data_IF_592771005757
#
_entry.id   IF_592771005757
#
_cell.length_a   1.000
_cell.length_b   1.000
_cell.length_c   1.000
_cell.angle_alpha   90.00
_cell.angle_beta   90.00
_cell.angle_gamma   90.00
#
_symmetry.space_group_name_H-M   'P 1'
#
loop_
_entity.id
_entity.type
_entity.pdbx_description
1 polymer ?
#
# COMPACT_ATOMS: atom_id res chain seq x y z
N UNK A 1 -27.12 -12.54 13.93
CA UNK A 1 -25.65 -12.18 13.51
C UNK A 1 -25.54 -10.81 12.71
N UNK A 2 -24.36 -9.89 12.98
CA UNK A 2 -24.50 -8.71 12.28
C UNK A 2 -24.36 -8.43 10.93
N UNK A 3 -24.67 -7.47 10.39
CA UNK A 3 -24.41 -7.10 8.74
C UNK A 3 -23.18 -7.71 8.40
N UNK A 4 -22.14 -6.95 8.92
CA UNK A 4 -20.80 -7.61 8.74
C UNK A 4 -20.55 -8.83 9.02
N UNK A 5 -21.19 -9.55 9.77
CA UNK A 5 -21.08 -10.88 9.48
C UNK A 5 -21.31 -11.45 8.12
N UNK A 6 -22.61 -11.33 7.85
CA UNK A 6 -23.24 -11.96 6.85
C UNK A 6 -22.50 -11.66 5.67
N UNK A 7 -22.45 -10.40 5.21
CA UNK A 7 -21.76 -10.29 4.22
C UNK A 7 -20.37 -10.90 4.03
N UNK A 8 -19.44 -10.90 4.89
CA UNK A 8 -18.27 -11.49 5.43
C UNK A 8 -18.66 -13.06 4.90
N UNK A 9 -19.61 -13.69 5.38
CA UNK A 9 -19.96 -15.18 4.74
C UNK A 9 -20.27 -15.66 3.38
N UNK A 10 -20.82 -14.51 3.31
CA UNK A 10 -21.73 -14.82 1.80
C UNK A 10 -20.14 -14.00 0.50
N UNK A 11 -19.29 -13.31 1.23
CA UNK A 11 -18.30 -13.27 0.33
C UNK A 11 -17.13 -14.30 -0.05
N UNK A 12 -16.59 -14.69 1.28
CA UNK A 12 -16.15 -15.64 1.36
C UNK A 12 -16.83 -17.39 0.68
N UNK A 13 -18.39 -17.43 0.60
CA UNK A 13 -18.37 -18.21 -0.02
C UNK A 13 -18.68 -17.88 -1.63
N UNK A 14 -18.58 -17.35 -2.06
CA UNK A 14 -18.88 -16.63 -3.52
C UNK A 14 -17.13 -16.52 -3.92
N UNK A 15 -16.29 -16.49 -2.95
CA UNK A 15 -14.98 -16.46 -3.52
C UNK A 15 -14.06 -17.60 -3.76
N UNK A 16 -14.76 -18.82 -2.89
CA UNK A 16 -13.99 -20.07 -2.83
C UNK A 16 -14.77 -20.90 -3.78
N UNK A 17 -15.90 -20.54 -4.71
CA UNK A 17 -16.21 -21.29 -5.57
C UNK A 17 -16.37 -20.65 -6.82
N UNK A 18 -16.22 -18.96 -7.23
CA UNK A 18 -16.26 -18.58 -8.52
C UNK A 18 -15.21 -18.54 -8.81
N UNK A 19 -14.53 -18.86 -10.65
CA UNK A 19 -13.76 -18.23 -11.19
C UNK A 19 -13.12 -17.30 -10.91
N UNK A 20 -11.83 -17.37 -11.11
CA UNK A 20 -10.59 -15.74 -10.96
C UNK A 20 -11.85 -14.76 -12.40
N UNK A 21 -12.30 -13.67 -11.69
CA UNK A 21 -12.68 -12.80 -12.83
C UNK A 21 -12.87 -11.25 -12.08
N UNK A 22 -11.55 -11.00 -12.24
CA UNK A 22 -11.20 -9.07 -11.30
C UNK A 22 -11.94 -8.39 -12.35
N UNK A 23 -12.84 -8.50 -13.43
CA UNK A 23 -13.35 -7.33 -14.12
C UNK A 23 -15.08 -7.59 -13.61
N UNK A 24 -15.06 -8.74 -12.71
CA UNK A 24 -16.59 -9.00 -12.64
C UNK A 24 -16.90 -8.08 -10.57
N UNK A 25 -18.01 -7.46 -11.22
CA UNK A 25 -18.76 -6.65 -10.30
C UNK A 25 -18.83 -7.43 -8.93
N UNK A 26 -19.32 -8.24 -9.21
CA UNK A 26 -19.77 -8.98 -7.92
C UNK A 26 -18.22 -9.58 -7.09
N UNK A 27 -17.08 -10.17 -8.35
CA UNK A 27 -16.02 -10.56 -7.74
C UNK A 27 -15.18 -8.94 -6.87
N UNK A 28 -15.07 -8.62 -7.55
CA UNK A 28 -14.82 -7.11 -6.83
C UNK A 28 -15.25 -6.88 -4.86
N UNK A 29 -16.67 -6.39 -5.58
CA UNK A 29 -17.36 -6.81 -3.83
C UNK A 29 -17.37 -7.62 -3.10
N UNK A 30 -17.11 -8.95 -4.01
CA UNK A 30 -17.05 -9.77 -2.39
C UNK A 30 -15.40 -9.43 -1.99
N UNK A 31 -14.81 -9.17 -2.23
CA UNK A 31 -13.14 -8.70 -1.64
C UNK A 31 -13.41 -7.48 -1.28
N UNK A 32 -14.23 -6.35 -1.36
CA UNK A 32 -14.55 -5.85 -0.71
C UNK A 32 -15.30 -5.65 0.99
N UNK A 33 -16.07 -6.28 0.25
CA UNK A 33 -17.13 -7.15 1.91
C UNK A 33 -15.98 -7.84 2.72
N UNK A 34 -15.22 -8.59 2.13
CA UNK A 34 -14.49 -9.33 3.24
C UNK A 34 -14.38 -8.53 4.74
N UNK A 35 -14.75 -8.81 5.89
CA UNK A 35 -14.63 -8.19 7.20
C UNK A 35 -13.29 -9.18 7.39
N UNK A 36 -12.09 -8.97 7.25
CA UNK A 36 -10.69 -8.85 7.52
C UNK A 36 -10.56 -9.74 9.04
N UNK A 37 -11.03 -8.88 9.61
CA UNK A 37 -10.44 -8.84 11.09
C UNK A 37 -11.58 -10.00 11.80
N UNK A 38 -12.47 -10.62 10.83
CA UNK A 38 -13.03 -12.14 11.24
C UNK A 38 -12.58 -13.28 10.44
N UNK A 39 -11.54 -13.51 10.16
CA UNK A 39 -11.00 -14.03 8.94
C UNK A 39 -10.08 -15.60 9.60
N UNK A 40 -11.02 -16.67 9.36
CA UNK A 40 -10.29 -17.82 9.35
C UNK A 40 -8.84 -18.25 9.12
N UNK A 41 -8.02 -19.11 9.91
CA UNK A 41 -6.71 -19.63 8.75
C UNK A 41 -6.93 -20.37 8.07
N UNK A 42 -7.86 -20.97 7.63
CA UNK A 42 -8.61 -21.33 5.95
C UNK A 42 -8.82 -20.53 4.75
N UNK A 43 -9.76 -19.57 5.45
CA UNK A 43 -10.21 -18.31 5.03
C UNK A 43 -8.92 -17.21 4.57
N UNK A 44 -7.75 -17.06 5.21
CA UNK A 44 -6.66 -16.42 5.25
C UNK A 44 -5.89 -17.24 3.89
N UNK A 45 -5.67 -18.36 3.43
CA UNK A 45 -4.87 -19.29 2.56
C UNK A 45 -5.44 -19.37 1.64
N UNK A 46 -6.89 -19.05 1.32
CA UNK A 46 -7.76 -18.74 0.26
C UNK A 46 -7.51 -17.13 -0.29
N UNK A 47 -7.95 -16.05 0.86
CA UNK A 47 -7.07 -15.07 0.18
C UNK A 47 -5.93 -14.54 0.14
N UNK A 48 -4.99 -15.04 0.34
CA UNK A 48 -3.23 -14.96 0.10
C UNK A 48 -3.10 -16.01 -1.14
N UNK A 49 -3.78 -17.05 -1.59
CA UNK A 49 -3.62 -17.47 -3.04
C UNK A 49 -4.58 -16.40 -3.70
N UNK A 50 -5.64 -16.01 -3.77
CA UNK A 50 -5.97 -14.69 -4.58
C UNK A 50 -5.36 -14.11 -5.01
N UNK A 51 -4.42 -13.00 -4.10
CA UNK A 51 -3.56 -11.85 -3.69
C UNK A 51 -2.37 -12.35 -5.04
N UNK A 52 -1.74 -14.01 -4.94
CA UNK A 52 -0.71 -13.94 -5.36
C UNK A 52 -1.19 -14.17 -7.12
N UNK A 53 -2.49 -14.88 -7.58
CA UNK A 53 -3.22 -14.86 -8.53
C UNK A 53 -3.52 -13.62 -9.24
N UNK A 54 -4.04 -12.91 -8.53
CA UNK A 54 -4.61 -11.42 -8.90
C UNK A 54 -3.56 -10.80 -9.85
N UNK A 55 -3.99 -10.08 -11.36
CA UNK A 55 -3.30 -9.07 -12.36
C UNK A 55 -3.65 -7.49 -11.40
N UNK A 56 -5.15 -7.52 -10.91
CA UNK A 56 -5.44 -6.03 -10.73
C UNK A 56 -4.50 -5.48 -9.24
N UNK A 57 -4.16 -4.88 -9.59
CA UNK A 57 -3.11 -3.75 -8.74
C UNK A 57 -3.85 -3.21 -7.28
N UNK A 58 -5.60 -2.93 -7.50
CA UNK A 58 -5.87 -2.60 -6.79
C UNK A 58 -6.34 -3.07 -5.66
N UNK A 59 -7.15 -4.90 -6.24
CA UNK A 59 -8.13 -5.99 -5.34
C UNK A 59 -6.21 -6.31 -4.62
N UNK A 60 -5.31 -6.27 -4.67
CA UNK A 60 -4.13 -6.66 -4.12
C UNK A 60 -3.80 -5.66 -3.51
N UNK A 61 -3.94 -4.57 -3.45
CA UNK A 61 -3.76 -3.66 -2.52
C UNK A 61 -4.80 -3.58 -1.21
N UNK A 62 -6.30 -3.48 -1.53
CA UNK A 62 -7.31 -3.53 -1.35
C UNK A 62 -6.76 -5.15 0.04
N UNK A 63 -6.55 -6.50 0.11
CA UNK A 63 -6.41 -7.66 0.37
C UNK A 63 -5.18 -7.32 1.06
N UNK A 64 -4.10 -6.36 0.82
CA UNK A 64 -2.70 -6.34 1.66
C UNK A 64 -3.18 -5.39 2.74
N UNK A 65 -3.68 -3.79 2.64
CA UNK A 65 -4.47 -3.70 3.55
C UNK A 65 -4.95 -4.18 4.94
N UNK A 66 -6.19 -5.13 4.05
CA UNK A 66 -7.42 -5.88 5.20
C UNK A 66 -5.95 -6.56 5.80
N UNK A 67 -5.23 -7.65 4.90
CA UNK A 67 -4.39 -8.50 5.79
C UNK A 67 -3.34 -7.71 7.03
N UNK A 68 -2.66 -6.70 6.53
CA UNK A 68 -2.06 -6.06 7.88
C UNK A 68 -2.86 -5.78 8.93
N UNK A 69 -4.52 -5.76 9.61
CA UNK A 69 -4.46 -5.44 10.15
C UNK A 69 -4.91 -7.39 10.99
N UNK A 70 -4.86 -8.31 10.51
CA UNK A 70 -4.70 -10.10 10.84
C UNK A 70 -3.77 -10.06 11.63
N UNK A 71 -3.72 -9.73 12.96
CA UNK A 71 -2.42 -9.93 13.92
C UNK A 71 -2.60 -10.95 14.80
N UNK A 72 -4.03 -11.93 14.23
CA UNK A 72 -3.95 -13.39 15.66
C UNK A 72 -3.79 -14.26 14.14
N UNK A 73 -3.06 -13.65 13.04
CA UNK A 73 -3.04 -15.22 11.78
C UNK A 73 -1.41 -14.62 11.56
N UNK A 74 -1.24 -16.06 11.09
CA UNK A 74 0.75 -16.79 10.76
C UNK A 74 0.95 -15.66 8.66
N UNK A 75 1.11 -14.52 9.29
CA UNK A 75 1.23 -13.93 7.97
C UNK A 75 2.54 -13.69 7.47
N UNK A 76 3.28 -13.99 8.29
CA UNK A 76 4.76 -13.64 7.88
C UNK A 76 5.10 -13.70 6.64
N UNK A 77 5.59 -14.88 6.23
CA UNK A 77 5.78 -15.56 5.14
C UNK A 77 4.92 -14.97 3.53
N UNK A 78 3.22 -14.71 3.74
CA UNK A 78 2.69 -13.88 2.80
C UNK A 78 3.26 -12.34 2.45
N UNK A 79 3.96 -11.57 3.87
CA UNK A 79 4.22 -10.39 3.73
C UNK A 79 5.49 -10.43 3.22
N UNK A 80 6.62 -11.49 3.37
CA UNK A 80 8.01 -11.25 2.96
C UNK A 80 7.68 -11.72 1.02
N UNK A 81 6.97 -13.15 0.58
CA UNK A 81 5.86 -12.91 -0.70
C UNK A 81 5.81 -11.17 -1.13
N UNK A 82 4.42 -10.74 -0.67
CA UNK A 82 4.09 -9.57 -1.19
C UNK A 82 4.79 -8.46 -1.21
N UNK A 83 6.09 -8.06 -0.63
CA UNK A 83 7.36 -7.67 -0.85
C UNK A 83 7.90 -7.68 -1.92
N UNK A 84 8.56 -8.64 -2.37
CA UNK A 84 8.86 -9.37 -3.12
C UNK A 84 8.20 -9.45 -4.80
N UNK A 85 6.61 -9.68 -4.49
CA UNK A 85 5.99 -9.29 -6.03
C UNK A 85 5.32 -8.08 -6.36
N UNK A 86 5.55 -7.09 -5.21
CA UNK A 86 5.29 -5.66 -5.79
C UNK A 86 5.64 -4.90 -6.04
N UNK A 87 5.72 -3.59 -7.34
CA UNK A 87 6.53 -3.24 -7.83
C UNK A 87 6.80 -1.64 -7.24
N UNK A 88 5.08 -1.15 -6.71
CA UNK A 88 5.09 0.46 -6.09
C UNK A 88 5.98 0.12 -4.70
N UNK A 89 6.20 1.40 -4.71
CA UNK A 89 7.03 1.46 -3.25
C UNK A 89 6.00 1.68 -2.55
N UNK A 90 4.63 2.14 -2.10
CA UNK A 90 3.33 1.91 -1.13
C UNK A 90 3.11 0.73 -0.81
N UNK A 91 2.98 -0.16 -1.53
CA UNK A 91 2.96 -1.45 -1.48
C UNK A 91 3.44 -1.93 -0.75
N UNK A 92 5.42 -1.72 -1.55
CA UNK A 92 6.13 -2.44 -0.85
C UNK A 92 5.85 -2.40 0.58
N UNK A 93 6.10 -0.98 0.77
CA UNK A 93 5.84 -0.33 2.36
C UNK A 93 4.69 -1.00 3.63
N UNK A 94 3.35 -1.11 2.87
CA UNK A 94 2.42 -1.96 3.45
C UNK A 94 2.37 -3.19 3.72
N UNK A 95 3.46 -4.13 2.82
CA UNK A 95 4.35 -5.59 3.38
C UNK A 95 4.85 -5.29 4.09
N UNK A 96 5.77 -4.20 4.20
CA UNK A 96 6.94 -4.07 5.49
C UNK A 96 5.89 -3.65 6.81
N UNK A 97 4.98 -2.61 6.80
CA UNK A 97 3.57 -2.88 7.63
C UNK A 97 3.53 -3.87 8.31
N UNK A 98 2.68 -5.20 7.29
CA UNK A 98 2.73 -6.30 8.16
C UNK A 98 3.76 -7.33 8.63
N UNK A 99 5.27 -7.05 7.75
CA UNK A 99 5.83 -8.23 8.17
C UNK A 99 6.63 -7.38 10.03
N UNK A 100 6.93 -6.46 9.36
CA UNK A 100 7.61 -6.00 10.88
C UNK A 100 6.04 -5.97 12.49
N UNK A 101 5.50 -6.66 12.31
CA UNK A 101 5.08 -7.16 13.11
C UNK A 101 5.58 -8.85 13.68
N UNK A 102 5.82 -9.40 12.79
CA UNK A 102 6.71 -11.07 13.11
C UNK A 102 8.26 -10.82 12.70
N UNK A 103 8.71 -9.92 12.22
CA UNK A 103 10.37 -9.58 11.51
C UNK A 103 10.76 -9.14 12.93
N UNK A 104 12.12 -9.62 13.33
CA UNK A 104 12.96 -8.99 14.00
C UNK A 104 13.24 -7.45 13.14
N UNK A 105 13.74 -6.85 14.04
CA UNK A 105 14.88 -5.44 13.45
C UNK A 105 16.08 -5.99 12.28
N UNK A 106 16.33 -7.15 12.49
CA UNK A 106 17.84 -7.51 11.67
C UNK A 106 17.05 -8.11 10.57
N UNK A 107 15.80 -8.57 10.41
CA UNK A 107 15.03 -9.30 9.48
C UNK A 107 14.68 -8.16 8.67
N UNK A 108 14.07 -6.93 9.44
CA UNK A 108 13.91 -5.68 8.73
C UNK A 108 14.62 -4.54 7.61
N UNK A 109 15.87 -4.65 8.71
CA UNK A 109 17.13 -3.33 7.95
C UNK A 109 16.91 -4.12 6.64
N UNK A 110 17.22 -6.13 6.88
CA UNK A 110 17.84 -6.55 5.22
C UNK A 110 16.66 -6.20 4.89
N UNK A 111 15.62 -6.08 4.71
CA UNK A 111 14.29 -5.87 3.65
C UNK A 111 14.17 -3.86 3.03
N UNK A 112 14.37 -3.29 4.09
CA UNK A 112 14.81 -1.79 4.32
C UNK A 112 15.66 -1.11 3.54
N UNK A 113 16.89 -2.06 3.77
CA UNK A 113 17.92 -1.65 2.64
C UNK A 113 17.59 -1.94 0.93
N UNK A 114 17.06 -2.85 0.71
CA UNK A 114 16.61 -3.19 -0.42
C UNK A 114 15.46 -1.84 -0.97
N UNK A 115 15.09 -1.75 -0.35
CA UNK A 115 13.81 -0.85 -0.47
C UNK A 115 14.31 0.29 -0.94
N UNK A 116 15.00 0.90 0.17
CA UNK A 116 15.87 2.09 -0.03
C UNK A 116 16.61 2.26 -1.10
N UNK A 117 17.16 1.45 -1.61
CA UNK A 117 17.87 0.80 -2.98
C UNK A 117 17.37 1.67 -4.30
N UNK A 118 15.90 1.03 -4.05
CA UNK A 118 14.78 1.18 -4.96
C UNK A 118 14.57 2.91 -4.77
N UNK A 119 13.50 2.93 -3.53
CA UNK A 119 13.77 4.59 -3.83
C UNK A 119 14.92 5.69 -3.87
N UNK A 120 15.68 5.24 -3.37
CA UNK A 120 16.80 6.43 -4.66
C UNK A 120 17.14 6.15 -5.85
N UNK A 121 17.00 4.80 -6.40
CA UNK A 121 16.75 5.37 -8.31
C UNK A 121 15.85 5.64 -8.94
N UNK A 122 14.48 5.49 -7.78
CA UNK A 122 12.92 6.00 -8.46
C UNK A 122 12.77 7.41 -8.93
N UNK A 123 13.48 7.97 -8.73
CA UNK A 123 13.40 9.80 -10.04
C UNK A 123 13.59 9.25 -11.35
N UNK A 124 14.49 8.26 -11.75
CA UNK A 124 15.05 7.62 -12.52
C UNK A 124 14.38 6.93 -13.78
N UNK A 125 13.40 6.17 -12.91
CA UNK A 125 12.29 5.65 -13.71
C UNK A 125 11.13 6.38 -14.03
N UNK A 126 10.95 6.69 -12.66
CA UNK A 126 9.18 7.55 -12.74
C UNK A 126 9.56 8.82 -11.89
N UNK A 127 10.13 9.89 -12.33
CA UNK A 127 9.89 11.06 -12.36
C UNK A 127 8.64 11.50 -11.86
N UNK A 128 8.81 12.25 -10.61
CA UNK A 128 7.39 13.22 -10.72
C UNK A 128 6.52 12.36 -9.88
N UNK A 129 6.92 10.85 -9.29
CA UNK A 129 6.18 10.34 -8.53
C UNK A 129 5.52 9.99 -7.13
N UNK A 130 4.61 11.87 -7.09
CA UNK A 130 4.33 12.02 -6.21
C UNK A 130 3.12 11.43 -5.17
N UNK A 131 2.55 10.47 -6.12
CA UNK A 131 1.49 9.16 -5.55
C UNK A 131 2.14 8.66 -4.41
N UNK A 132 3.23 7.78 -4.54
CA UNK A 132 4.26 7.15 -3.78
C UNK A 132 4.85 7.85 -2.64
N UNK A 133 5.25 8.97 -2.98
CA UNK A 133 6.00 9.90 -2.15
C UNK A 133 4.96 10.10 -0.47
N UNK A 134 3.84 10.53 -1.03
CA UNK A 134 2.45 10.98 -0.33
C UNK A 134 2.46 10.42 0.28
N UNK A 135 1.94 8.65 -0.34
CA UNK A 135 1.78 7.65 0.60
C UNK A 135 2.76 7.39 1.67
N UNK A 136 3.85 7.33 1.64
CA UNK A 136 5.51 6.75 2.59
C UNK A 136 5.31 7.85 3.26
N UNK A 137 5.10 9.35 3.20
CA UNK A 137 5.23 10.44 4.29
C UNK A 137 4.13 10.34 4.92
N UNK A 138 2.85 10.07 4.64
CA UNK A 138 1.35 10.09 5.65
C UNK A 138 2.15 9.50 6.42
N UNK A 139 1.11 10.30 7.82
CA UNK A 139 0.84 9.75 9.03
C UNK A 139 0.65 7.97 9.08
N UNK A 140 0.16 7.12 7.89
CA UNK A 140 0.22 5.33 8.03
C UNK A 140 1.59 5.38 7.35
N UNK A 141 2.26 5.95 6.35
CA UNK A 141 3.34 5.37 5.90
C UNK A 141 4.51 4.95 7.16
N UNK A 142 5.92 5.45 6.90
CA UNK A 142 7.22 5.35 7.57
C UNK A 142 7.00 6.26 9.10
N UNK A 143 6.38 7.56 9.05
CA UNK A 143 6.04 7.85 10.38
C UNK A 143 5.27 6.73 11.23
N UNK A 144 4.56 5.78 11.04
CA UNK A 144 3.68 5.07 12.06
C UNK A 144 4.70 4.18 12.31
N UNK A 145 5.57 3.20 11.21
CA UNK A 145 6.81 2.37 11.56
C UNK A 145 7.70 2.86 12.49
N UNK A 146 8.11 4.41 12.40
CA UNK A 146 9.13 5.09 13.51
C UNK A 146 8.37 5.15 15.30
N UNK A 147 6.99 5.73 14.89
CA UNK A 147 6.26 5.32 16.09
C UNK A 147 6.12 4.19 16.86
N UNK A 148 5.64 3.44 15.81
CA UNK A 148 5.50 1.70 16.61
C UNK A 148 6.87 1.05 17.07
N UNK A 149 7.73 0.98 16.17
CA UNK A 149 8.89 0.18 16.21
C UNK A 149 10.21 0.91 16.59
N UNK A 150 10.74 2.02 16.04
CA UNK A 150 11.86 2.69 16.37
C UNK A 150 12.97 2.79 15.98
N UNK A 151 13.16 1.64 14.53
CA UNK A 151 13.91 1.11 13.47
C UNK A 151 14.82 2.24 12.97
N UNK A 152 15.91 2.20 13.01
CA UNK A 152 16.62 3.36 12.93
C UNK A 152 16.44 3.22 11.08
N UNK A 153 16.40 1.88 10.53
CA UNK A 153 16.17 2.01 8.74
C UNK A 153 14.65 3.15 8.53
N UNK A 154 13.88 2.90 9.38
CA UNK A 154 12.75 3.93 8.76
C UNK A 154 12.85 4.70 8.89
N UNK A 155 13.79 5.70 9.95
CA UNK A 155 13.73 7.29 9.81
C UNK A 155 15.29 7.18 8.76
N UNK A 156 15.79 6.62 8.30
CA UNK A 156 16.49 6.91 7.20
C UNK A 156 16.09 6.94 5.71
N UNK A 157 14.97 5.80 6.05
CA UNK A 157 14.30 5.61 4.42
C UNK A 157 13.05 7.41 4.57
N UNK A 158 12.79 7.81 5.65
CA UNK A 158 11.86 8.90 5.69
C UNK A 158 12.85 9.97 5.24
N UNK A 159 13.70 10.20 6.00
CA UNK A 159 14.92 11.39 5.13
C UNK A 159 15.02 11.21 3.62
N UNK A 160 15.38 9.84 3.42
CA UNK A 160 15.34 9.93 1.84
C UNK A 160 13.98 10.12 0.92
N UNK A 161 12.77 9.71 1.70
CA UNK A 161 11.63 10.15 1.08
C UNK A 161 11.67 11.85 0.72
N UNK A 162 12.10 12.44 1.81
CA UNK A 162 11.07 13.68 2.06
C UNK A 162 12.71 14.43 1.23
N UNK A 163 13.55 14.06 1.11
CA UNK A 163 14.92 14.57 0.15
C UNK A 163 14.35 15.31 -1.18
N UNK A 164 13.94 13.36 -1.66
CA UNK A 164 13.72 12.98 -3.41
C UNK A 164 11.56 14.17 -3.19
N UNK A 165 11.30 13.74 -2.38
CA UNK A 165 9.89 15.02 -2.38
C UNK A 165 9.88 16.18 -2.84
N UNK A 166 10.93 17.12 -1.59
CA UNK A 166 11.33 18.77 -1.70
C UNK A 166 12.11 18.91 -3.35
N UNK A 167 13.01 17.55 -3.78
CA UNK A 167 13.12 17.84 -4.95
C UNK A 167 12.30 18.22 -5.74
N UNK A 168 11.67 17.64 -5.90
CA UNK A 168 9.88 17.35 -6.70
C UNK A 168 9.58 18.79 -7.57
N UNK A 169 9.22 19.23 -8.48
CA UNK A 169 8.64 20.98 -8.81
C UNK A 169 7.34 20.48 -8.04
N UNK A 170 6.98 21.62 -7.21
CA UNK A 170 5.86 22.15 -6.65
C UNK A 170 4.21 21.97 -7.24
N UNK A 171 4.64 21.79 -8.30
CA UNK A 171 3.31 21.16 -9.39
C UNK A 171 2.75 19.53 -8.94
N UNK A 172 3.90 18.70 -8.15
CA UNK A 172 3.64 17.50 -8.12
C UNK A 172 3.49 17.77 -6.47
N UNK A 173 3.57 18.08 -5.00
CA UNK A 173 3.49 18.04 -4.21
C UNK A 173 2.40 19.15 -3.05
N UNK A 174 1.65 18.00 -2.61
CA UNK A 174 0.74 18.55 -1.83
C UNK A 174 -0.86 17.94 -2.12
N UNK A 175 -1.00 17.01 -2.63
CA UNK A 175 -1.96 16.86 -3.45
C UNK A 175 -3.52 16.00 -2.28
N UNK A 176 -2.26 14.90 -1.70
CA UNK A 176 -3.09 14.27 -0.94
C UNK A 176 -2.36 13.80 0.39
N UNK A 177 -2.66 13.42 1.60
CA UNK A 177 -2.17 12.59 2.63
C UNK A 177 -3.19 11.08 2.93
N UNK A 178 -2.13 10.90 4.05
CA UNK A 178 -3.41 9.89 4.77
C UNK A 178 -3.08 9.97 6.29
N UNK A 179 -4.35 9.37 6.57
CA UNK A 179 -4.46 9.74 8.33
C UNK A 179 -3.84 8.13 8.45
N UNK A 180 -3.95 8.24 10.30
CA UNK A 180 -3.27 7.00 10.99
C UNK A 180 -4.24 5.63 10.40
N UNK A 181 -5.58 6.04 10.25
CA UNK A 181 -5.89 4.93 9.77
C UNK A 181 -6.25 4.13 7.97
N UNK A 182 -4.74 5.09 7.61
CA UNK A 182 -4.47 4.66 5.91
C UNK A 182 -5.65 5.01 5.24
N UNK A 183 -7.14 6.14 6.13
CA UNK A 183 -7.74 7.03 4.46
C UNK A 183 -6.98 7.84 3.87
N UNK A 184 -7.18 8.01 2.62
CA UNK A 184 -6.64 9.10 1.83
C UNK A 184 -7.65 10.51 2.10
N UNK A 185 -6.95 11.71 2.51
CA UNK A 185 -7.30 12.87 2.71
C UNK A 185 -7.08 13.57 1.70
N UNK A 186 -8.23 14.43 0.91
CA UNK A 186 -7.76 15.24 -0.16
C UNK A 186 -7.07 16.41 0.69
N UNK A 187 -6.00 16.93 0.19
CA UNK A 187 -5.68 18.09 0.38
C UNK A 187 -5.92 19.49 -0.61
N UNK A 188 -5.58 18.90 -1.85
CA UNK A 188 -5.94 19.68 -2.99
C UNK A 188 -7.19 18.96 -3.85
N UNK A 189 -8.11 20.00 -4.63
CA UNK A 189 -9.31 18.87 -5.35
C UNK A 189 -8.44 18.62 -6.31
N UNK A 190 -9.54 17.44 -7.18
CA UNK A 190 -8.58 17.09 -8.29
C UNK A 190 -8.52 17.69 -9.97
N UNK A 191 -9.40 18.74 -9.60
CA UNK A 191 -9.44 20.53 -10.39
C UNK A 191 -7.95 21.09 -10.89
N UNK A 192 -7.82 21.19 -9.30
CA UNK A 192 -6.75 22.16 -9.23
C UNK A 192 -5.30 21.03 -9.29
N UNK A 193 -5.54 20.27 -8.83
CA UNK A 193 -4.54 19.08 -9.18
C UNK A 193 -3.85 18.98 -10.10
N UNK A 194 -4.59 18.77 -11.15
CA UNK A 194 -4.75 18.64 -13.18
C UNK A 194 -4.13 20.11 -13.50
N UNK A 195 -4.97 21.27 -12.79
CA UNK A 195 -4.54 22.54 -13.65
C UNK A 195 -2.88 22.72 -13.26
N UNK A 196 -2.72 22.46 -11.87
CA UNK A 196 -1.03 22.80 -11.91
C UNK A 196 -0.22 21.87 -12.36
N UNK A 197 -0.11 20.35 -12.29
CA UNK A 197 0.41 19.68 -13.36
C UNK A 197 0.61 20.12 -14.84
N UNK A 198 -0.62 20.14 -15.40
CA UNK A 198 -1.06 21.12 -16.27
C UNK A 198 0.18 22.18 -17.16
N UNK A 199 0.05 23.37 -16.11
CA UNK A 199 1.03 24.51 -16.13
C UNK A 199 1.88 23.95 -16.06
N UNK A 200 2.79 23.15 -15.48
CA UNK A 200 3.72 23.06 -14.99
C UNK A 200 4.42 22.26 -16.79
N UNK A 201 3.92 21.27 -17.91
CA UNK A 201 3.88 21.20 -18.63
C UNK A 201 3.91 22.04 -19.37
N UNK A 202 3.29 22.87 -19.62
CA UNK A 202 2.81 24.11 -20.64
C UNK A 202 4.20 25.10 -20.84
N UNK A 203 4.79 25.37 -19.72
CA UNK A 203 5.96 26.12 -19.16
C UNK A 203 7.17 25.28 -19.72
N UNK A 204 7.21 24.31 -19.43
CA UNK A 204 8.21 23.01 -20.22
C UNK A 204 8.15 23.12 -21.78
N UNK A 205 7.34 22.91 -22.24
CA UNK A 205 6.90 23.03 -23.68
C UNK A 205 7.06 24.15 -24.79
N UNK A 206 6.94 25.37 -23.76
CA UNK A 206 7.24 26.64 -24.47
C UNK A 206 8.63 27.28 -24.37
N UNK A 207 9.55 26.49 -24.64
CA UNK A 207 10.69 26.86 -24.60
C UNK A 207 11.22 25.83 -26.18
#
# INVERSE_FOLDING_TARGET
MSLNQQLHKESMKYLTTAPLRENNAKFISAISDIAYELLTTDEAVLIEQLYFKLKSIALRNQILYGLIRCKELELKDFFQKAYKKERYLDMKLLAIHGLAYYASEEEIDKVMDHFLKILIKRPETTPYNYQEYEFLRSAFGLPRLIKKYGYPCFEKALQQVEKQYHDMPEAFQGHYTFDEDGKAVQLRSPRETKQMIERFFALQSGH
#
